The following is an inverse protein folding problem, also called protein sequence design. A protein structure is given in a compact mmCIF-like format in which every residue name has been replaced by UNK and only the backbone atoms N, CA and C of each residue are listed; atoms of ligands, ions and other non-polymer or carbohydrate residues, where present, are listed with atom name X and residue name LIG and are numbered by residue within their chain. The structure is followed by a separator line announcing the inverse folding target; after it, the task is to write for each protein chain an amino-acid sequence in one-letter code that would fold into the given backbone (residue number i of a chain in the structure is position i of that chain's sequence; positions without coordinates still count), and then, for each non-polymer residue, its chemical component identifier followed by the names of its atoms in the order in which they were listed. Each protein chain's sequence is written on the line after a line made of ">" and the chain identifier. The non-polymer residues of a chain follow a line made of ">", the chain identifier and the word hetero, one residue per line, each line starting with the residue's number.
data_IF_791389539115
#
_entry.id   IF_791389539115
#
_cell.length_a   1.000
_cell.length_b   1.000
_cell.length_c   1.000
_cell.angle_alpha   90.00
_cell.angle_beta   90.00
_cell.angle_gamma   90.00
#
_symmetry.space_group_name_H-M   'P 1'
#
loop_
_entity.id
_entity.type
_entity.pdbx_description
1 polymer ?
#
# COMPACT_ATOMS: atom_id res chain seq x y z
N UNK A 1 -9.99 -21.39 -0.01
CA UNK A 1 -10.82 -20.38 -0.40
C UNK A 1 -10.91 -18.46 0.10
N UNK A 2 -10.02 -18.75 1.68
CA UNK A 2 -10.55 -17.88 2.60
C UNK A 2 -9.63 -16.26 2.13
N UNK A 3 -8.27 -16.57 1.88
CA UNK A 3 -7.62 -15.71 1.47
C UNK A 3 -8.04 -14.77 -0.25
N UNK A 4 -8.23 -15.75 -1.00
CA UNK A 4 -8.83 -15.12 -2.60
C UNK A 4 -10.39 -13.82 -2.04
N UNK A 5 -10.64 -14.43 -1.53
CA UNK A 5 -12.30 -13.97 -0.62
C UNK A 5 -11.65 -13.08 -0.06
N UNK A 6 -11.01 -12.81 0.87
CA UNK A 6 -9.97 -10.96 1.38
C UNK A 6 -9.71 -10.22 0.85
N UNK A 7 -8.92 -10.84 -0.53
CA UNK A 7 -8.26 -9.99 -1.60
C UNK A 7 -9.62 -9.79 -2.55
N UNK A 8 -10.48 -10.41 -2.64
CA UNK A 8 -11.83 -9.81 -3.50
C UNK A 8 -12.37 -8.81 -2.45
N UNK A 9 -12.32 -8.70 -1.27
CA UNK A 9 -13.31 -7.85 -0.23
C UNK A 9 -12.27 -6.49 -0.17
N UNK A 10 -11.10 -6.19 -0.33
CA UNK A 10 -10.32 -5.50 -0.53
C UNK A 10 -10.38 -4.79 -1.44
N UNK A 11 -10.63 -5.25 -2.95
CA UNK A 11 -10.91 -4.71 -4.37
C UNK A 11 -12.43 -3.34 -4.30
N UNK A 12 -12.95 -3.82 -3.26
CA UNK A 12 -14.41 -3.27 -2.99
C UNK A 12 -13.77 -1.81 -2.14
N UNK A 13 -13.28 -1.76 -1.69
CA UNK A 13 -12.11 -0.55 -0.53
C UNK A 13 -11.36 0.32 -1.57
N UNK A 14 -11.50 0.21 -2.68
CA UNK A 14 -10.52 0.95 -3.60
C UNK A 14 -11.38 2.17 -4.03
N UNK A 15 -12.56 2.76 -3.86
CA UNK A 15 -12.71 3.63 -3.81
C UNK A 15 -12.36 5.18 -3.66
N UNK A 16 -11.76 5.31 -2.38
CA UNK A 16 -10.73 6.31 -1.77
C UNK A 16 -9.73 6.55 -2.22
N UNK A 17 -8.95 5.53 -2.52
CA UNK A 17 -7.41 5.91 -3.43
C UNK A 17 -7.81 6.03 -4.54
N UNK A 18 -8.92 5.89 -5.19
CA UNK A 18 -9.29 6.54 -6.74
C UNK A 18 -9.86 7.59 -7.06
N UNK A 19 -10.15 8.28 -5.84
CA UNK A 19 -10.44 10.07 -5.20
C UNK A 19 -8.90 10.59 -5.32
N UNK A 20 -7.66 10.31 -4.86
CA UNK A 20 -6.29 10.38 -4.52
C UNK A 20 -5.92 10.66 -6.38
N UNK A 21 -6.32 9.13 -6.83
CA UNK A 21 -5.95 9.43 -8.31
C UNK A 21 -6.11 10.48 -9.33
N UNK A 22 -7.15 10.38 -9.10
CA UNK A 22 -8.16 11.46 -9.98
C UNK A 22 -7.79 12.85 -9.73
N UNK A 23 -7.85 13.21 -8.47
CA UNK A 23 -7.15 14.83 -7.95
C UNK A 23 -5.95 14.98 -8.44
N UNK A 24 -5.03 13.72 -8.29
CA UNK A 24 -3.29 14.31 -9.06
C UNK A 24 -3.51 14.61 -10.73
N UNK A 25 -4.26 13.45 -11.44
CA UNK A 25 -4.91 13.42 -12.88
C UNK A 25 -5.15 14.55 -13.37
N UNK A 26 -6.12 15.75 -12.32
CA UNK A 26 -6.99 16.63 -12.58
C UNK A 26 -5.96 17.82 -12.52
N UNK A 27 -4.79 17.59 -11.71
CA UNK A 27 -3.58 18.09 -11.48
C UNK A 27 -2.54 18.65 -12.79
N UNK A 28 -2.51 17.58 -13.49
CA UNK A 28 -1.49 17.98 -14.73
C UNK A 28 -1.88 18.60 -16.02
N UNK A 29 -1.02 19.96 -16.04
CA UNK A 29 -1.31 21.16 -16.67
C UNK A 29 -1.94 19.98 -18.11
N UNK A 30 -2.81 20.80 -18.71
CA UNK A 30 -2.61 20.09 -20.17
C UNK A 30 -1.62 20.53 -21.34
N UNK A 31 -0.78 21.60 -21.01
CA UNK A 31 0.44 21.99 -21.52
C UNK A 31 0.95 20.57 -22.10
N UNK A 32 0.98 19.79 -21.20
CA UNK A 32 2.20 18.93 -21.53
C UNK A 32 1.11 17.39 -22.60
N UNK A 33 0.24 17.87 -22.65
CA UNK A 33 -0.31 16.90 -23.30
C UNK A 33 -0.64 17.21 -24.95
N UNK A 34 -0.73 18.64 -24.85
CA UNK A 34 -0.76 19.53 -26.34
C UNK A 34 0.40 19.02 -27.00
N UNK A 35 1.93 19.67 -26.13
CA UNK A 35 2.98 19.75 -26.75
C UNK A 35 3.37 18.22 -26.78
N UNK A 36 3.01 17.04 -26.61
CA UNK A 36 3.77 16.03 -26.77
C UNK A 36 2.34 15.39 -28.28
N UNK A 37 1.41 16.52 -28.20
CA UNK A 37 0.71 16.34 -29.70
C UNK A 37 1.20 16.24 -30.82
N UNK A 38 1.59 17.47 -30.27
CA UNK A 38 2.59 18.88 -31.45
C UNK A 38 3.86 17.59 -32.34
N UNK A 39 4.19 17.02 -31.14
CA UNK A 39 5.25 16.33 -31.37
C UNK A 39 4.78 14.54 -32.42
N UNK A 40 3.71 14.54 -31.94
CA UNK A 40 2.85 13.30 -32.87
C UNK A 40 2.85 12.29 -31.84
N UNK A 41 2.96 12.03 -30.84
CA UNK A 41 2.80 10.81 -30.03
C UNK A 41 1.15 10.79 -29.80
N UNK A 42 1.32 9.22 -29.67
CA UNK A 42 -0.33 8.66 -29.48
C UNK A 42 -0.59 8.63 -28.19
N UNK A 43 -2.21 8.22 -27.90
CA UNK A 43 -2.56 8.40 -26.28
C UNK A 43 -1.47 7.30 -25.52
N UNK A 44 -1.09 6.20 -25.99
CA UNK A 44 -0.39 4.91 -25.37
C UNK A 44 0.67 6.11 -24.87
N UNK A 45 1.77 6.23 -25.95
CA UNK A 45 3.06 7.57 -25.45
C UNK A 45 2.90 8.51 -24.46
N UNK A 46 1.43 8.90 -24.78
CA UNK A 46 1.20 10.17 -23.60
C UNK A 46 1.17 9.48 -21.82
N UNK A 47 0.40 8.30 -22.31
CA UNK A 47 0.14 8.02 -21.30
C UNK A 47 1.31 7.20 -19.71
N UNK A 48 2.12 6.36 -20.91
CA UNK A 48 3.76 6.01 -20.22
C UNK A 48 4.32 6.96 -20.32
N UNK A 49 4.74 8.07 -20.85
CA UNK A 49 6.05 8.91 -21.00
C UNK A 49 5.47 10.26 -20.24
N UNK A 50 3.88 10.64 -19.65
CA UNK A 50 3.78 12.06 -19.16
C UNK A 50 3.28 11.45 -18.09
N UNK A 51 1.95 10.68 -18.40
CA UNK A 51 0.83 10.43 -17.20
C UNK A 51 1.81 9.47 -16.12
N UNK A 52 2.20 8.59 -15.97
CA UNK A 52 2.13 7.70 -15.39
C UNK A 52 3.38 8.31 -14.68
N UNK A 53 4.64 8.56 -15.36
CA UNK A 53 5.64 9.62 -14.15
C UNK A 53 5.34 10.72 -13.02
N UNK A 54 4.25 11.67 -14.00
CA UNK A 54 3.62 12.77 -13.10
C UNK A 54 3.15 11.82 -11.91
N UNK A 55 2.13 10.91 -12.06
CA UNK A 55 1.64 10.22 -10.83
C UNK A 55 2.62 9.11 -9.74
N UNK A 56 3.89 9.51 -9.99
CA UNK A 56 4.76 8.65 -9.39
C UNK A 56 5.01 8.54 -7.91
N UNK A 57 4.72 9.59 -7.49
CA UNK A 57 4.88 10.10 -6.12
C UNK A 57 3.64 9.51 -5.18
N UNK A 58 2.52 9.48 -6.11
CA UNK A 58 1.15 8.99 -5.15
C UNK A 58 0.99 7.78 -5.32
N UNK A 59 1.77 6.74 -6.43
CA UNK A 59 1.80 5.58 -6.75
C UNK A 59 2.59 4.78 -5.60
N UNK A 60 3.66 5.98 -5.22
CA UNK A 60 5.07 5.40 -4.56
C UNK A 60 4.08 5.44 -3.19
N UNK A 61 3.45 6.80 -2.68
CA UNK A 61 2.68 7.00 -1.44
C UNK A 61 2.12 5.51 -1.36
N UNK A 62 0.97 5.39 -2.35
CA UNK A 62 -0.34 4.17 -1.83
C UNK A 62 0.89 2.77 -2.03
N UNK A 63 1.58 2.80 -1.97
CA UNK A 63 2.66 1.29 -2.72
C UNK A 63 3.11 1.36 -0.49
N UNK A 64 3.79 2.50 0.00
CA UNK A 64 4.34 2.32 1.22
C UNK A 64 3.05 2.00 2.02
N UNK A 65 1.88 2.73 1.97
CA UNK A 65 0.81 2.38 2.45
C UNK A 65 -0.29 1.16 2.91
N UNK A 66 0.01 0.48 1.19
CA UNK A 66 -0.55 -0.84 1.06
C UNK A 66 -0.01 -1.95 1.76
N UNK A 67 1.47 -1.41 1.29
CA UNK A 67 3.06 -2.75 1.97
C UNK A 67 2.27 -2.70 3.75
N UNK A 68 2.37 -1.41 4.42
CA UNK A 68 2.05 -1.84 6.14
C UNK A 68 0.39 -2.14 6.30
N UNK A 69 -0.30 -1.75 5.14
CA UNK A 69 -1.59 -2.11 5.93
C UNK A 69 -1.70 -4.12 5.44
N UNK A 70 -0.87 -4.26 4.72
CA UNK A 70 -1.12 -5.88 4.33
C UNK A 70 -0.03 -6.35 5.40
N UNK A 71 0.72 -5.80 6.17
CA UNK A 71 1.38 -7.05 7.69
C UNK A 71 0.94 -6.47 8.37
N UNK A 72 -0.10 -5.22 8.46
CA UNK A 72 -1.11 -5.30 9.46
C UNK A 72 -2.78 -5.65 9.81
N UNK A 73 -3.05 -6.48 8.62
CA UNK A 73 -3.99 -7.44 8.72
C UNK A 73 -4.56 -7.76 9.78
N UNK A 74 -5.51 -7.56 10.88
CA UNK A 74 -5.96 -7.97 11.97
C UNK A 74 -7.63 -8.29 11.91
N UNK A 75 -8.23 -7.04 11.56
CA UNK A 75 -9.89 -6.73 11.64
C UNK A 75 -10.45 -8.14 10.65
N UNK A 76 -10.05 -8.65 9.25
CA UNK A 76 -10.62 -9.54 9.04
C UNK A 76 -10.60 -10.67 9.34
N UNK A 77 -9.41 -11.04 9.65
CA UNK A 77 -9.04 -12.38 10.28
C UNK A 77 -9.41 -12.76 11.79
N UNK A 78 -9.93 -12.03 12.42
CA UNK A 78 -10.47 -11.52 13.74
C UNK A 78 -11.88 -12.38 13.16
N UNK A 79 -12.61 -11.03 12.59
CA UNK A 79 -14.39 -11.32 12.04
C UNK A 79 -14.24 -12.65 11.39
N UNK A 80 -13.64 -12.79 10.46
CA UNK A 80 -14.14 -13.58 9.97
C UNK A 80 -13.82 -15.28 10.39
N UNK A 81 -13.20 -15.44 11.44
CA UNK A 81 -12.87 -16.96 12.17
C UNK A 81 -14.35 -16.80 13.13
N UNK A 82 -14.79 -15.64 13.58
CA UNK A 82 -15.62 -15.53 14.52
C UNK A 82 -15.60 -15.72 16.18
N UNK A 83 -14.40 -16.27 16.31
CA UNK A 83 -13.77 -16.33 18.10
C UNK A 83 -12.31 -16.46 17.99
N UNK A 84 -12.01 -15.60 16.65
CA UNK A 84 -10.41 -14.84 16.09
C UNK A 84 -9.12 -15.96 16.27
N UNK A 85 -9.85 -17.40 16.08
CA UNK A 85 -8.83 -18.18 16.53
C UNK A 85 -8.19 -18.24 15.03
N UNK A 86 -8.30 -17.66 13.99
CA UNK A 86 -7.76 -17.92 12.61
C UNK A 86 -8.47 -19.00 11.73
N UNK A 87 -9.70 -19.98 12.41
CA UNK A 87 -10.26 -21.11 11.24
C UNK A 87 -10.65 -20.09 10.17
N UNK A 88 -11.01 -20.97 9.05
CA UNK A 88 -10.71 -22.23 9.23
C UNK A 88 -9.38 -22.61 8.56
N UNK A 89 -8.77 -24.25 9.43
CA UNK A 89 -7.33 -24.37 9.50
C UNK A 89 -6.40 -23.40 9.58
N UNK A 90 -6.58 -22.75 10.08
CA UNK A 90 -5.78 -21.58 10.56
C UNK A 90 -5.31 -20.69 9.47
N UNK A 91 -5.93 -20.62 7.88
CA UNK A 91 -6.01 -19.68 7.43
C UNK A 91 -6.51 -18.77 7.01
N UNK A 92 -6.82 -17.83 8.19
CA UNK A 92 -7.02 -16.41 8.90
C UNK A 92 -6.30 -16.14 9.46
N UNK A 93 -5.15 -17.13 10.60
CA UNK A 93 -4.32 -16.75 11.16
C UNK A 93 -2.82 -15.81 10.80
N UNK A 94 -3.47 -14.81 10.35
CA UNK A 94 -2.20 -13.01 10.22
C UNK A 94 -1.50 -12.91 11.16
N UNK A 95 -0.59 -12.64 11.08
CA UNK A 95 0.76 -12.47 11.85
C UNK A 95 -0.05 -11.32 13.40
N UNK A 96 -0.10 -10.28 13.26
CA UNK A 96 -1.18 -9.31 14.48
C UNK A 96 -2.39 -10.25 14.73
N UNK A 97 -3.43 -11.20 13.89
CA UNK A 97 -4.54 -11.87 14.76
C UNK A 97 -3.46 -12.97 15.98
N UNK A 98 -2.27 -13.75 15.04
CA UNK A 98 -1.76 -14.71 16.32
C UNK A 98 -0.77 -13.84 17.32
N UNK A 99 -0.54 -12.30 16.85
CA UNK A 99 0.48 -11.52 18.29
C UNK A 99 -0.73 -11.04 19.20
N UNK A 100 -2.44 -10.64 19.17
CA UNK A 100 -3.19 -10.63 19.78
C UNK A 100 -3.44 -11.67 20.64
N UNK A 101 -3.82 -13.11 20.17
CA UNK A 101 -4.15 -14.00 20.77
C UNK A 101 -3.38 -14.22 21.59
N UNK A 102 -2.06 -14.22 21.23
CA UNK A 102 -0.87 -14.47 22.57
C UNK A 102 -1.11 -13.43 23.83
N UNK A 103 -1.24 -11.46 23.46
CA UNK A 103 -1.08 -10.94 24.39
C UNK A 103 -2.42 -11.25 25.14
N UNK A 104 -3.65 -11.24 24.57
CA UNK A 104 -5.14 -11.39 25.25
C UNK A 104 -5.66 -12.54 25.55
N UNK A 105 -5.28 -13.85 24.50
CA UNK A 105 -6.17 -15.04 24.95
C UNK A 105 -5.15 -15.86 25.80
N UNK A 106 -3.62 -15.59 25.55
CA UNK A 106 -2.74 -16.84 26.23
C UNK A 106 -2.13 -15.94 27.47
N UNK A 107 -2.23 -14.52 27.87
CA UNK A 107 -1.21 -13.65 28.80
C UNK A 107 -0.09 -13.69 28.77
N UNK A 108 0.49 -13.99 27.14
CA UNK A 108 1.78 -14.39 26.99
C UNK A 108 2.11 -12.69 26.81
N UNK A 109 1.87 -11.75 27.35
CA UNK A 109 2.71 -10.02 26.77
C UNK A 109 4.03 -9.94 27.08
N UNK A 110 4.73 -10.11 27.02
CA UNK A 110 6.30 -10.38 26.73
C UNK A 110 6.80 -10.94 25.57
N UNK A 111 6.11 -11.96 25.28
CA UNK A 111 6.13 -12.79 24.20
C UNK A 111 5.49 -11.86 23.09
N UNK A 112 4.36 -11.27 22.62
CA UNK A 112 3.47 -10.37 22.21
C UNK A 112 4.14 -9.04 22.08
N UNK A 113 5.06 -8.61 22.91
CA UNK A 113 5.53 -7.21 22.29
C UNK A 113 7.05 -7.86 21.93
N UNK A 114 7.86 -8.85 22.27
CA UNK A 114 8.95 -9.47 20.73
C UNK A 114 8.11 -9.11 19.60
N UNK A 115 7.20 -9.58 19.47
CA UNK A 115 6.55 -10.38 18.02
C UNK A 115 6.08 -8.77 17.43
N UNK A 116 5.51 -7.62 18.27
CA UNK A 116 5.46 -6.03 17.90
C UNK A 116 6.75 -5.93 17.55
N UNK A 117 8.05 -5.52 18.42
CA UNK A 117 8.97 -5.50 17.82
C UNK A 117 9.71 -5.84 16.05
N UNK A 118 9.79 -7.15 16.17
CA UNK A 118 9.99 -7.83 15.10
C UNK A 118 9.23 -7.35 13.74
N UNK A 119 7.53 -7.36 13.51
CA UNK A 119 7.07 -6.53 12.86
C UNK A 119 7.63 -5.21 12.63
N UNK A 120 7.46 -4.65 13.53
CA UNK A 120 8.06 -3.09 13.07
C UNK A 120 9.34 -3.58 12.61
N UNK A 121 10.55 -3.89 13.21
CA UNK A 121 11.24 -3.94 12.31
C UNK A 121 11.57 -4.68 10.61
N UNK A 122 10.69 -5.23 10.56
CA UNK A 122 10.69 -5.86 8.94
C UNK A 122 9.69 -4.93 8.22
N UNK A 123 8.88 -4.14 8.54
CA UNK A 123 8.23 -3.21 8.16
C UNK A 123 9.56 -1.92 7.84
N UNK A 124 10.13 -1.53 9.02
CA UNK A 124 10.80 -0.49 8.43
C UNK A 124 11.75 -1.01 7.33
N UNK A 125 12.54 -2.17 7.54
CA UNK A 125 13.51 -2.52 6.61
C UNK A 125 12.95 -2.55 4.97
N UNK A 126 11.68 -2.93 5.05
CA UNK A 126 11.19 -2.57 3.68
C UNK A 126 10.64 -1.36 3.35
N UNK A 127 10.58 -0.66 4.35
CA UNK A 127 10.08 0.70 4.24
C UNK A 127 11.34 1.61 3.57
N UNK A 128 12.27 1.33 4.13
CA UNK A 128 13.63 2.13 3.67
C UNK A 128 14.48 1.66 2.58
N UNK A 129 13.99 -0.05 2.08
CA UNK A 129 14.20 -0.09 0.58
C UNK A 129 13.35 0.19 -0.19
N UNK A 130 12.52 0.38 0.19
CA UNK A 130 10.84 1.38 -0.58
C UNK A 130 11.37 2.56 -0.72
N UNK A 131 11.37 3.05 -0.29
CA UNK A 131 12.71 4.64 -0.01
C UNK A 131 13.36 5.02 -1.38
N UNK A 132 14.57 4.00 -1.14
CA UNK A 132 15.71 3.93 -1.28
C UNK A 132 15.69 3.63 -2.91
N UNK A 133 14.74 3.06 -3.39
CA UNK A 133 14.14 2.28 -5.07
C UNK A 133 14.22 3.72 -5.51
N UNK A 134 12.70 3.73 -4.58
CA UNK A 134 12.08 5.38 -5.39
C UNK A 134 12.91 6.26 -5.80
N UNK A 135 13.90 6.60 -5.51
CA UNK A 135 14.97 7.82 -6.11
C UNK A 135 15.15 7.76 -7.26
N UNK A 136 14.99 6.87 -7.75
CA UNK A 136 15.31 5.99 -9.24
C UNK A 136 14.07 6.16 -10.44
N UNK A 137 12.79 5.92 -9.66
CA UNK A 137 11.82 6.16 -10.42
C UNK A 137 10.85 6.80 -10.07
N UNK A 138 10.30 7.60 -9.01
CA UNK A 138 9.85 8.86 -8.72
C UNK A 138 10.38 9.93 -9.21
N UNK A 139 9.18 10.60 -10.07
CA UNK A 139 9.59 12.11 -10.44
C UNK A 139 8.70 13.16 -9.52
N UNK A 140 10.03 14.08 -9.26
CA UNK A 140 9.12 14.91 -8.21
C UNK A 140 9.69 16.18 -9.01
N UNK A 141 8.39 16.88 -9.40
CA UNK A 141 8.44 18.28 -10.32
C UNK A 141 9.71 19.24 -9.46
N UNK A 142 10.41 19.62 -10.14
CA UNK A 142 12.26 20.55 -9.41
C UNK A 142 11.04 21.80 -9.00
N UNK A 143 11.50 22.05 -7.69
CA UNK A 143 10.24 22.76 -6.73
C UNK A 143 10.33 23.02 -5.25
N UNK A 144 10.69 21.74 -4.81
CA UNK A 144 10.98 21.37 -3.30
C UNK A 144 12.20 21.09 -2.75
N UNK A 145 12.84 20.78 -3.56
CA UNK A 145 15.17 20.70 -2.76
C UNK A 145 15.67 21.82 -2.95
N UNK A 146 15.01 23.05 -2.24
CA UNK A 146 15.72 24.28 -2.10
C UNK A 146 15.73 24.28 -0.89
N UNK A 147 15.80 23.87 0.68
CA UNK A 147 16.23 24.27 1.98
C UNK A 147 16.97 23.33 2.58
#
# INVERSE_FOLDING_TARGET
>A
WTKPAIIVMHLWGLGGQMLLYLARLQSIPQDYYEAAGLDGANGFQKFIKITVPLLSPIIFYNLIIGIIGAFQIFQEGYIFSGDGSGNPAGSLLFYNLHLWNQAFKNFKTGYANAMCWFLFAIIMIITVINQRVSKKWVYYEEGENDD
#
